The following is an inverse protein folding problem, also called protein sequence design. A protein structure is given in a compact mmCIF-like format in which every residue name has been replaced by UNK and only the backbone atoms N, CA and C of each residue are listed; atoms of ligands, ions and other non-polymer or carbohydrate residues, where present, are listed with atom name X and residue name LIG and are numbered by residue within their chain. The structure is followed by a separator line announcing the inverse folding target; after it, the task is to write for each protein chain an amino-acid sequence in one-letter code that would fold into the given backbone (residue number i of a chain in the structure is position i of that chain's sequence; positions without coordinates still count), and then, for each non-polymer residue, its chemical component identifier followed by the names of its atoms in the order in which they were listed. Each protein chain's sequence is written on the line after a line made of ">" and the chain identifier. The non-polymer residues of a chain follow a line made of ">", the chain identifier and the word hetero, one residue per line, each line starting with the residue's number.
data_IF_217274798422
#
_entry.id   IF_217274798422
#
_cell.length_a   1.000
_cell.length_b   1.000
_cell.length_c   1.000
_cell.angle_alpha   90.00
_cell.angle_beta   90.00
_cell.angle_gamma   90.00
#
_symmetry.space_group_name_H-M   'P 1'
#
loop_
_entity.id
_entity.type
_entity.pdbx_description
1 polymer ?
#
# COMPACT_ATOMS: atom_id res chain seq x y z
N UNK A 1 -9.12 9.35 68.82
CA UNK A 1 -9.36 8.59 67.65
C UNK A 1 -8.92 8.79 66.30
N UNK A 2 -8.07 8.24 65.99
CA UNK A 2 -7.95 8.89 64.77
C UNK A 2 -8.05 8.10 63.18
N UNK A 3 -8.88 9.20 62.71
CA UNK A 3 -9.47 8.98 61.37
C UNK A 3 -8.33 8.75 59.94
N UNK A 4 -8.20 7.32 59.75
CA UNK A 4 -7.15 7.26 58.65
C UNK A 4 -8.03 7.62 57.58
N UNK A 5 -7.39 8.65 56.56
CA UNK A 5 -7.78 8.94 55.28
C UNK A 5 -6.99 7.94 54.72
N UNK A 6 -7.31 7.21 54.25
CA UNK A 6 -7.09 6.15 53.32
C UNK A 6 -7.40 6.81 51.64
N UNK A 7 -6.78 7.62 51.51
CA UNK A 7 -7.17 8.21 49.58
C UNK A 7 -6.65 6.99 48.39
N UNK A 8 -7.56 6.42 47.79
CA UNK A 8 -7.56 5.69 46.68
C UNK A 8 -6.72 6.15 45.68
N UNK A 9 -5.64 5.89 45.39
CA UNK A 9 -4.21 6.22 44.84
C UNK A 9 -3.89 5.30 43.67
N UNK A 10 -5.00 3.86 44.08
CA UNK A 10 -4.78 2.82 42.86
C UNK A 10 -5.23 3.04 41.37
N UNK A 11 -6.64 3.78 41.90
CA UNK A 11 -7.23 3.53 40.63
C UNK A 11 -6.88 4.91 39.75
N UNK A 12 -6.91 5.99 40.32
CA UNK A 12 -6.52 7.29 39.38
C UNK A 12 -5.66 6.87 38.27
N UNK A 13 -4.28 6.27 38.80
CA UNK A 13 -2.79 5.84 38.36
C UNK A 13 -3.23 4.77 37.14
N UNK A 14 -4.19 4.02 37.28
CA UNK A 14 -4.48 3.19 36.47
C UNK A 14 -5.61 3.72 35.14
N UNK A 15 -6.54 4.75 35.80
CA UNK A 15 -7.37 5.35 34.41
C UNK A 15 -6.08 5.78 33.67
N UNK A 16 -5.15 6.88 34.31
CA UNK A 16 -4.37 7.56 33.27
C UNK A 16 -3.52 6.80 32.75
N UNK A 17 -3.21 5.17 33.18
CA UNK A 17 -2.48 4.91 32.02
C UNK A 17 -3.25 3.97 31.58
N UNK A 18 -4.55 3.79 31.08
CA UNK A 18 -5.61 3.50 30.56
C UNK A 18 -6.10 4.34 29.56
N UNK A 19 -5.62 5.44 30.32
CA UNK A 19 -6.21 6.34 28.78
C UNK A 19 -4.73 6.74 27.63
N UNK A 20 -4.08 6.67 28.25
CA UNK A 20 -2.42 7.06 27.60
C UNK A 20 -2.39 5.46 27.15
N UNK A 21 -2.56 4.58 27.08
CA UNK A 21 -3.04 3.51 26.14
C UNK A 21 -3.79 3.38 25.12
N UNK A 22 -4.84 4.21 25.15
CA UNK A 22 -6.18 3.99 24.10
C UNK A 22 -5.48 4.92 23.18
N UNK A 23 -4.80 6.35 23.60
CA UNK A 23 -4.36 7.04 22.91
C UNK A 23 -3.14 6.60 22.03
N UNK A 24 -2.71 5.94 22.57
CA UNK A 24 -1.43 5.13 21.81
C UNK A 24 -1.75 4.37 20.84
N UNK A 25 -2.45 3.57 21.30
CA UNK A 25 -3.47 2.67 20.22
C UNK A 25 -3.92 3.37 18.95
N UNK A 26 -4.90 4.52 19.37
CA UNK A 26 -5.41 5.69 18.13
C UNK A 26 -4.64 6.14 17.28
N UNK A 27 -3.44 6.32 17.80
CA UNK A 27 -2.34 6.52 17.07
C UNK A 27 -1.56 5.92 16.02
N UNK A 28 -2.40 4.63 16.26
CA UNK A 28 -1.60 3.38 14.96
C UNK A 28 -1.70 3.82 13.83
N UNK A 29 -0.66 3.82 13.18
CA UNK A 29 -0.65 5.18 11.69
C UNK A 29 -1.10 3.56 10.65
N UNK A 30 -2.48 3.93 10.51
CA UNK A 30 -3.04 3.06 9.26
C UNK A 30 -2.28 3.15 8.39
N UNK A 31 -1.54 1.77 7.79
CA UNK A 31 -0.92 1.56 6.50
C UNK A 31 -2.16 1.29 5.95
N UNK A 32 -2.38 2.04 5.11
CA UNK A 32 -3.71 1.80 4.15
C UNK A 32 -2.45 1.13 2.68
N UNK A 33 -2.57 -0.09 2.04
CA UNK A 33 -2.47 0.12 0.60
C UNK A 33 -3.32 0.78 -0.34
N UNK A 34 -2.84 1.45 -1.19
CA UNK A 34 -3.21 2.24 -2.17
C UNK A 34 -3.84 1.57 -3.93
N UNK A 35 -4.92 1.54 -4.12
CA UNK A 35 -4.76 1.10 -5.55
C UNK A 35 -5.16 2.13 -6.97
N UNK A 36 -4.18 1.71 -7.98
CA UNK A 36 -4.12 2.49 -8.77
C UNK A 36 -4.69 1.91 -9.82
N UNK A 37 -5.07 2.30 -10.93
CA UNK A 37 -5.77 2.15 -11.86
C UNK A 37 -4.76 2.78 -12.83
N UNK A 38 -3.84 1.67 -13.19
CA UNK A 38 -2.50 2.23 -14.79
C UNK A 38 -3.25 2.71 -15.82
N UNK A 39 -2.93 4.12 -16.28
CA UNK A 39 -3.24 5.17 -17.56
C UNK A 39 -4.50 5.80 -16.93
N UNK A 40 -5.08 5.72 -15.79
CA UNK A 40 -6.43 5.87 -15.39
C UNK A 40 -7.53 6.21 -16.41
N UNK A 41 -8.31 6.75 -17.00
CA UNK A 41 -9.04 6.49 -18.39
C UNK A 41 -8.98 6.02 -19.33
N UNK A 42 -7.48 6.39 -19.47
CA UNK A 42 -6.93 6.04 -20.74
C UNK A 42 -6.51 4.11 -20.76
N UNK A 43 -7.09 3.60 -19.62
CA UNK A 43 -6.57 2.06 -19.07
C UNK A 43 -5.16 1.85 -19.41
N UNK A 44 -4.96 0.62 -19.88
CA UNK A 44 -3.44 0.14 -20.00
C UNK A 44 -3.45 0.01 -21.66
N UNK A 45 -3.13 0.79 -21.92
CA UNK A 45 -2.79 1.24 -23.54
C UNK A 45 -1.71 1.88 -23.90
N UNK A 46 -1.54 1.95 -25.91
CA UNK A 46 -0.41 2.50 -25.89
C UNK A 46 -0.66 4.28 -25.44
N UNK A 47 1.21 5.07 -25.24
CA UNK A 47 0.97 6.21 -24.75
C UNK A 47 0.95 7.01 -23.40
N UNK A 48 0.68 6.01 -22.39
CA UNK A 48 0.74 5.90 -20.69
C UNK A 48 1.82 6.41 -20.28
N UNK A 49 3.14 6.32 -20.80
CA UNK A 49 4.29 6.08 -20.21
C UNK A 49 4.43 7.48 -19.12
N UNK A 50 3.75 8.92 -19.30
CA UNK A 50 3.62 9.73 -18.72
C UNK A 50 2.78 9.91 -17.03
N UNK A 51 1.94 8.56 -16.86
CA UNK A 51 0.73 8.30 -16.35
C UNK A 51 1.70 8.45 -14.53
N UNK A 52 2.55 7.70 -14.75
CA UNK A 52 3.38 7.81 -13.12
C UNK A 52 3.73 8.97 -12.43
N UNK A 53 4.08 9.87 -13.24
CA UNK A 53 4.46 11.48 -12.48
C UNK A 53 3.74 12.11 -11.90
N UNK A 54 4.09 12.62 -10.81
CA UNK A 54 3.19 12.73 -9.27
C UNK A 54 2.60 11.91 -8.43
N UNK A 55 2.50 10.62 -8.91
CA UNK A 55 2.14 9.46 -8.29
C UNK A 55 3.11 8.86 -7.03
N UNK A 56 2.48 9.05 -5.92
CA UNK A 56 3.47 8.07 -5.05
C UNK A 56 3.19 6.81 -4.68
N UNK A 57 4.09 5.63 -5.23
CA UNK A 57 3.58 4.29 -4.80
C UNK A 57 4.40 3.67 -3.63
N UNK A 58 3.79 2.94 -2.59
CA UNK A 58 4.32 2.44 -1.75
C UNK A 58 4.15 1.20 -1.65
N UNK A 59 5.23 0.15 -0.95
CA UNK A 59 4.89 -1.36 -0.61
C UNK A 59 3.53 -1.47 -0.02
N UNK A 60 3.39 -2.72 -0.37
CA UNK A 60 2.04 -2.97 -0.19
C UNK A 60 0.74 -2.85 -1.01
N UNK A 61 0.93 -1.42 -1.84
CA UNK A 61 -0.22 -0.93 -3.30
C UNK A 61 -0.38 -1.71 -4.57
N UNK A 62 -1.25 -1.70 -4.96
CA UNK A 62 -1.90 -2.59 -5.99
C UNK A 62 -1.97 -1.92 -7.23
N UNK A 63 -1.32 -2.01 -8.30
CA UNK A 63 -1.48 -1.81 -9.65
C UNK A 63 -2.26 -2.62 -10.78
N UNK A 64 -3.58 -1.59 -11.08
CA UNK A 64 -5.04 -2.62 -12.06
C UNK A 64 -4.32 -2.21 -12.95
N UNK A 65 -3.75 -3.50 -14.09
CA UNK A 65 -4.09 -3.38 -15.42
C UNK A 65 -5.56 -3.96 -16.30
N UNK A 66 -6.30 -2.77 -16.62
CA UNK A 66 -7.29 -3.31 -17.56
C UNK A 66 -6.94 -2.93 -18.98
N UNK A 67 -7.07 -4.06 -19.87
CA UNK A 67 -6.94 -4.21 -21.22
C UNK A 67 -7.67 -5.34 -21.89
N UNK A 68 -7.61 -5.08 -23.09
CA UNK A 68 -8.27 -6.30 -23.96
C UNK A 68 -7.28 -7.14 -24.06
N UNK A 69 -7.08 -8.68 -23.57
CA UNK A 69 -6.26 -9.74 -23.42
C UNK A 69 -5.73 -10.11 -25.08
N UNK A 70 -6.45 -9.99 -26.12
CA UNK A 70 -6.09 -10.72 -27.36
C UNK A 70 -5.13 -9.39 -27.90
N UNK A 71 -4.85 -7.96 -27.39
CA UNK A 71 -3.82 -6.91 -27.55
C UNK A 71 -3.07 -6.64 -27.14
N UNK A 72 -3.10 -6.91 -25.60
CA UNK A 72 -1.85 -6.66 -24.81
C UNK A 72 -1.85 -7.68 -23.66
N UNK A 73 -0.37 -7.69 -22.77
CA UNK A 73 -0.65 -8.30 -21.77
C UNK A 73 0.53 -7.38 -20.99
N UNK A 74 0.55 -8.10 -19.26
CA UNK A 74 1.18 -7.14 -18.16
C UNK A 74 2.77 -8.26 -18.28
N UNK A 75 3.42 -7.43 -18.55
CA UNK A 75 5.54 -8.35 -18.13
C UNK A 75 6.07 -7.58 -17.05
N UNK A 76 6.61 -8.42 -16.01
CA UNK A 76 7.07 -7.96 -15.08
C UNK A 76 8.52 -7.81 -15.89
N UNK A 77 9.71 -6.74 -15.76
CA UNK A 77 11.04 -6.79 -16.52
C UNK A 77 11.93 -5.91 -15.90
N UNK A 78 13.21 -6.22 -15.44
CA UNK A 78 13.81 -5.20 -14.79
C UNK A 78 14.38 -4.04 -15.37
N UNK A 79 15.17 -3.19 -15.13
CA UNK A 79 15.78 -2.09 -16.15
C UNK A 79 16.32 -2.21 -17.17
N UNK A 80 16.71 -3.57 -17.17
CA UNK A 80 17.25 -3.42 -18.69
C UNK A 80 16.26 -3.89 -19.58
N UNK A 81 15.37 -4.69 -19.31
CA UNK A 81 14.33 -5.18 -20.10
C UNK A 81 13.32 -3.77 -20.64
N UNK A 82 13.42 -3.41 -19.45
CA UNK A 82 12.39 -1.96 -19.88
C UNK A 82 12.90 -0.96 -20.56
N UNK A 83 14.23 -0.54 -20.54
CA UNK A 83 15.56 0.29 -21.19
C UNK A 83 15.32 -0.35 -22.98
N UNK A 84 15.40 -1.76 -23.00
CA UNK A 84 15.60 -1.95 -24.86
C UNK A 84 14.16 -2.94 -24.84
N UNK A 85 13.09 -2.55 -24.05
CA UNK A 85 12.22 -3.49 -24.77
C UNK A 85 11.86 -4.79 -25.26
N UNK A 86 12.77 -5.67 -24.09
CA UNK A 86 12.88 -6.91 -23.70
C UNK A 86 12.05 -7.92 -22.98
N UNK A 87 11.35 -8.63 -22.88
CA UNK A 87 10.54 -9.58 -22.56
C UNK A 87 11.28 -10.78 -21.57
N UNK A 88 11.66 -11.53 -20.49
CA UNK A 88 12.03 -12.66 -19.67
C UNK A 88 11.80 -13.74 -20.81
N UNK A 89 12.60 -14.95 -21.24
CA UNK A 89 11.94 -15.83 -21.85
C UNK A 89 11.11 -16.65 -20.93
N UNK A 90 9.69 -17.10 -21.22
CA UNK A 90 8.78 -17.68 -21.11
C UNK A 90 7.70 -16.79 -20.42
N UNK A 91 7.70 -15.61 -20.74
CA UNK A 91 6.17 -15.07 -20.16
C UNK A 91 4.81 -15.03 -20.99
N UNK A 92 4.31 -15.86 -21.31
CA UNK A 92 3.17 -16.19 -21.59
C UNK A 92 2.01 -16.60 -20.78
N UNK A 93 1.26 -15.40 -20.20
CA UNK A 93 0.29 -15.49 -18.92
C UNK A 93 -0.55 -14.57 -19.34
N UNK A 94 -1.72 -14.34 -19.42
CA UNK A 94 -3.01 -13.35 -19.52
C UNK A 94 -3.53 -12.87 -18.22
N UNK A 95 -3.47 -11.65 -17.97
CA UNK A 95 -4.75 -11.17 -16.65
C UNK A 95 -3.84 -11.19 -15.08
N UNK A 96 -2.36 -10.69 -15.48
CA UNK A 96 -1.55 -10.87 -14.56
C UNK A 96 -2.24 -9.02 -13.20
N UNK A 97 -2.40 -9.53 -12.35
CA UNK A 97 -2.06 -8.44 -11.12
C UNK A 97 -1.09 -8.43 -10.65
N UNK A 98 -0.54 -7.02 -10.58
CA UNK A 98 1.27 -6.94 -9.95
C UNK A 98 0.48 -5.98 -8.55
N UNK A 99 1.38 -6.71 -7.73
CA UNK A 99 1.32 -5.88 -6.13
C UNK A 99 2.39 -5.09 -6.44
N UNK A 100 2.99 -3.74 -6.18
CA UNK A 100 4.27 -2.80 -5.92
C UNK A 100 5.10 -3.47 -4.36
N UNK A 101 5.73 -4.58 -4.53
CA UNK A 101 6.37 -5.40 -3.85
C UNK A 101 7.40 -4.41 -3.29
N UNK A 102 8.01 -4.27 -1.58
CA UNK A 102 9.08 -3.45 -1.61
C UNK A 102 10.25 -4.92 -1.60
N UNK A 103 11.10 -4.47 -2.27
CA UNK A 103 12.55 -5.44 -2.50
C UNK A 103 13.06 -5.17 -1.46
#
# INVERSE_FOLDING_TARGET
>A
MAKGSGTASCSARAIIALMVVSVLVLQSYHVQASTYIVGDSLKWAFNVVDWPKGKHFKAGDVLVFNYNPSFHNVVVVDSGGYNSCKTPAGHCEGNMKIAVTAV
#
